data_IF_030511385232
#
_entry.id   IF_030511385232
#
_cell.length_a   1.000
_cell.length_b   1.000
_cell.length_c   1.000
_cell.angle_alpha   90.00
_cell.angle_beta   90.00
_cell.angle_gamma   90.00
#
_symmetry.space_group_name_H-M   'P 1'
#
loop_
_entity.id
_entity.type
_entity.pdbx_description
1 polymer ?
#
# COMPACT_ATOMS: atom_id res chain seq x y z
N UNK A 1 13.54 -8.15 -7.57
CA UNK A 1 13.13 -8.00 -5.71
C UNK A 1 13.47 -9.48 -4.96
N UNK A 2 14.07 -8.86 -3.87
CA UNK A 2 14.40 -9.78 -3.26
C UNK A 2 13.54 -9.86 -1.65
N UNK A 3 13.43 -11.21 -0.93
CA UNK A 3 12.92 -10.66 0.61
C UNK A 3 12.80 -9.26 1.39
N UNK A 4 14.36 -9.42 1.42
CA UNK A 4 14.39 -8.40 2.10
C UNK A 4 14.43 -6.44 1.58
N UNK A 5 14.20 -6.89 -0.08
CA UNK A 5 13.65 -5.08 -0.61
C UNK A 5 12.50 -5.14 -0.68
N UNK A 6 11.35 -6.33 -0.46
CA UNK A 6 10.01 -5.88 -0.19
C UNK A 6 9.64 -5.51 0.72
N UNK A 7 9.82 -5.98 2.03
CA UNK A 7 9.92 -5.99 3.30
C UNK A 7 10.49 -4.66 3.96
N UNK A 8 11.72 -4.05 3.25
CA UNK A 8 12.55 -2.44 3.88
C UNK A 8 10.54 -1.79 2.81
N UNK A 9 10.79 -1.99 1.48
CA UNK A 9 9.50 -1.48 1.19
C UNK A 9 8.29 -1.06 1.72
N UNK A 10 7.78 -2.28 2.10
CA UNK A 10 6.30 -2.23 2.79
C UNK A 10 6.62 -1.25 4.00
N UNK A 11 7.37 -1.46 4.41
CA UNK A 11 7.84 -1.06 6.27
C UNK A 11 8.02 0.77 5.44
N UNK A 12 8.60 0.80 5.18
CA UNK A 12 9.03 2.23 4.46
C UNK A 12 7.74 2.93 4.19
N UNK A 13 7.40 2.40 3.15
CA UNK A 13 5.62 3.39 2.65
C UNK A 13 4.92 3.56 3.70
N UNK A 14 4.59 2.73 4.82
CA UNK A 14 3.60 2.60 5.71
C UNK A 14 4.06 4.17 6.72
N UNK A 15 5.49 3.74 7.49
CA UNK A 15 5.96 4.89 7.92
C UNK A 15 6.35 6.24 7.10
N UNK A 16 6.35 6.27 5.59
CA UNK A 16 6.44 7.80 5.29
C UNK A 16 4.23 8.48 5.47
N UNK A 17 3.71 7.49 5.38
CA UNK A 17 2.19 7.48 5.36
C UNK A 17 2.10 7.91 6.58
N UNK A 18 2.54 7.47 7.72
CA UNK A 18 2.21 7.96 9.18
C UNK A 18 2.61 9.17 9.52
N UNK A 19 3.59 9.69 9.08
CA UNK A 19 4.72 10.74 9.23
C UNK A 19 4.35 11.79 8.55
N UNK A 20 3.44 11.33 7.58
CA UNK A 20 2.66 12.70 6.59
C UNK A 20 4.04 12.99 5.96
N UNK A 21 4.79 12.30 5.54
CA UNK A 21 5.79 12.56 4.48
C UNK A 21 5.68 11.90 3.10
N UNK A 22 5.19 12.71 2.06
CA UNK A 22 4.99 13.09 1.34
C UNK A 22 5.17 12.12 0.20
N UNK A 23 6.61 12.83 -0.15
CA UNK A 23 7.99 12.48 -0.79
C UNK A 23 8.53 11.29 -0.34
N UNK A 24 8.84 11.36 0.70
CA UNK A 24 9.13 9.79 0.99
C UNK A 24 8.18 8.66 0.76
N UNK A 25 7.41 8.64 1.06
CA UNK A 25 6.10 7.64 0.32
C UNK A 25 6.05 7.52 -1.39
N UNK A 26 5.76 8.68 -1.83
CA UNK A 26 6.21 8.27 -3.43
C UNK A 26 7.63 7.85 -3.60
N UNK A 27 8.64 7.97 -2.82
CA UNK A 27 9.47 8.11 -3.86
C UNK A 27 10.10 6.08 -3.47
N UNK A 28 9.26 5.32 -2.30
CA UNK A 28 9.18 4.40 -2.07
C UNK A 28 8.64 3.25 -3.04
N UNK A 29 7.45 4.01 -3.55
CA UNK A 29 6.59 3.26 -4.60
C UNK A 29 7.43 3.60 -6.00
N UNK A 30 8.17 4.98 -6.01
CA UNK A 30 9.00 4.75 -7.40
C UNK A 30 9.63 4.14 -7.41
N UNK A 31 10.97 3.75 -6.58
CA UNK A 31 11.74 3.08 -6.19
C UNK A 31 11.52 1.10 -6.70
N UNK A 32 10.01 1.17 -6.38
CA UNK A 32 9.31 -0.19 -6.13
C UNK A 32 9.05 -0.84 -7.65
N UNK A 33 8.27 0.45 -8.29
CA UNK A 33 7.60 0.23 -9.48
C UNK A 33 8.51 0.87 -10.68
N UNK A 34 9.83 0.95 -10.81
CA UNK A 34 9.91 1.56 -11.89
C UNK A 34 9.79 1.56 -13.49
N UNK A 35 9.37 0.17 -13.65
CA UNK A 35 8.31 0.36 -15.09
C UNK A 35 6.93 0.41 -14.94
N UNK A 36 6.22 0.53 -13.69
CA UNK A 36 4.70 0.80 -13.69
C UNK A 36 4.54 0.37 -12.50
N UNK A 37 3.14 0.69 -12.10
CA UNK A 37 2.30 0.11 -11.40
C UNK A 37 0.50 0.32 -11.68
N UNK A 38 0.27 -0.82 -11.19
CA UNK A 38 -1.23 -0.96 -11.12
C UNK A 38 -1.86 -1.16 -9.82
N UNK A 39 -3.08 -0.92 -9.66
CA UNK A 39 -3.62 -1.06 -8.52
C UNK A 39 -5.09 -1.26 -9.23
N UNK A 40 -5.63 -2.22 -8.09
CA UNK A 40 -7.38 -2.94 -8.06
C UNK A 40 -7.46 -2.73 -6.16
N UNK A 41 -9.01 -1.61 -6.43
CA UNK A 41 -9.97 -2.09 -5.22
C UNK A 41 -10.96 -3.50 -5.82
N UNK A 42 -10.39 -4.59 -5.11
CA UNK A 42 -11.03 -5.52 -5.39
C UNK A 42 -12.62 -5.61 -5.54
N UNK A 43 -13.55 -5.84 -6.43
CA UNK A 43 -14.92 -5.52 -6.50
C UNK A 43 -15.51 -4.31 -6.74
N UNK A 44 -14.67 -2.97 -6.96
CA UNK A 44 -14.82 -1.76 -7.04
C UNK A 44 -14.33 -1.10 -8.57
N UNK A 45 -14.29 -1.99 -9.45
CA UNK A 45 -14.05 -1.80 -10.37
C UNK A 45 -12.75 -2.54 -10.78
N UNK A 46 -11.82 -2.56 -12.07
CA UNK A 46 -10.65 -3.28 -13.15
C UNK A 46 -9.65 -2.42 -12.48
N UNK A 47 -8.14 -3.32 -12.16
CA UNK A 47 -7.01 -2.45 -11.98
C UNK A 47 -6.76 -1.65 -13.07
N UNK A 48 -6.07 -0.26 -12.47
CA UNK A 48 -5.40 0.49 -13.34
C UNK A 48 -4.52 1.13 -13.22
N UNK A 49 -3.61 2.45 -13.89
CA UNK A 49 -2.70 2.86 -13.77
C UNK A 49 -2.88 3.00 -11.94
N UNK A 50 -1.94 2.55 -11.17
CA UNK A 50 -1.56 3.01 -9.40
C UNK A 50 -1.33 4.43 -9.41
N UNK A 51 -0.24 5.43 -10.74
CA UNK A 51 0.02 6.61 -10.03
C UNK A 51 -1.10 7.84 -9.58
N UNK A 52 -2.13 7.74 -10.35
CA UNK A 52 -3.33 8.61 -9.85
C UNK A 52 -4.11 8.09 -8.64
N UNK A 53 -3.76 7.02 -8.48
CA UNK A 53 -4.49 6.32 -7.44
C UNK A 53 -4.31 6.28 -6.25
N UNK A 54 -2.84 6.11 -6.14
CA UNK A 54 -2.01 6.86 -5.08
C UNK A 54 -2.03 8.81 -4.71
N UNK A 55 -2.00 9.21 -5.47
CA UNK A 55 -2.04 10.48 -5.35
C UNK A 55 -3.28 10.54 -4.42
N UNK A 56 -4.69 10.46 -5.24
CA UNK A 56 -6.24 10.81 -4.47
C UNK A 56 -6.15 10.30 -3.04
N UNK A 57 -5.05 8.75 -3.02
CA UNK A 57 -5.58 8.21 -1.57
C UNK A 57 -4.75 9.38 -0.45
N UNK A 58 -3.68 9.92 -1.06
CA UNK A 58 -2.59 10.76 -0.21
C UNK A 58 -3.55 11.95 0.11
N UNK A 59 -3.69 12.79 -0.96
CA UNK A 59 -4.96 13.93 -0.87
C UNK A 59 -5.93 13.93 0.18
N UNK A 60 -6.73 12.71 0.05
CA UNK A 60 -8.12 12.48 1.06
C UNK A 60 -7.69 11.62 1.91
N UNK A 61 -6.84 10.62 1.87
CA UNK A 61 -6.56 10.02 3.44
C UNK A 61 -5.51 10.24 4.22
N UNK A 62 -3.89 10.26 3.95
CA UNK A 62 -3.51 10.17 4.17
C UNK A 62 -3.49 11.13 6.06
N UNK A 63 -4.22 12.68 5.75
CA UNK A 63 -4.25 13.43 7.17
C UNK A 63 -5.06 12.49 8.28
N UNK A 64 -6.03 11.57 7.40
CA UNK A 64 -7.44 11.34 8.37
C UNK A 64 -6.79 10.07 8.97
N UNK A 65 -5.60 8.97 8.22
CA UNK A 65 -5.80 7.50 8.77
C UNK A 65 -4.29 7.62 9.23
N UNK A 66 -4.00 6.69 9.92
CA UNK A 66 -3.25 6.16 10.44
C UNK A 66 -3.15 4.65 10.03
N UNK A 67 -1.75 4.19 9.69
CA UNK A 67 -1.78 2.46 9.15
C UNK A 67 -1.04 2.11 10.27
N UNK A 68 -1.51 0.56 10.83
CA UNK A 68 -1.10 -0.34 11.70
C UNK A 68 -0.99 -1.45 10.97
N UNK A 69 0.65 -1.76 11.12
CA UNK A 69 1.04 -3.36 10.03
C UNK A 69 0.74 -4.26 11.34
N UNK A 70 -0.36 -5.24 11.10
CA UNK A 70 -0.56 -6.34 11.49
C UNK A 70 -0.01 -7.58 11.73
N UNK A 71 -0.03 -8.26 10.32
CA UNK A 71 0.67 -9.31 9.68
C UNK A 71 1.46 -8.97 8.43
N UNK A 72 2.68 -9.56 8.44
CA UNK A 72 2.65 -9.36 6.89
C UNK A 72 3.77 -11.08 6.31
N UNK A 73 2.94 -11.36 4.87
CA UNK A 73 3.66 -12.51 5.02
C UNK A 73 4.30 -12.23 3.09
N UNK A 74 5.85 -12.64 3.54
CA UNK A 74 6.39 -12.50 1.96
C UNK A 74 7.17 -14.23 1.69
N UNK A 75 6.87 -14.35 -0.40
CA UNK A 75 6.85 -15.71 -0.75
C UNK A 75 7.47 -15.19 -1.97
N UNK A 76 9.08 -15.44 -2.05
CA UNK A 76 9.28 -15.01 -3.43
C UNK A 76 9.59 -13.36 -3.78
N UNK A 77 8.30 -13.16 -4.90
CA UNK A 77 8.68 -11.85 -5.66
C UNK A 77 6.77 -11.25 -5.18
N UNK A 78 5.93 -11.71 -4.35
CA UNK A 78 4.85 -11.63 -3.66
C UNK A 78 4.53 -11.39 -2.26
N UNK A 79 3.70 -10.68 -1.92
CA UNK A 79 3.58 -10.22 -0.48
C UNK A 79 2.12 -10.36 -0.01
N UNK A 80 1.64 -10.42 1.03
CA UNK A 80 0.30 -9.98 1.56
C UNK A 80 0.31 -9.41 2.92
N UNK A 81 -0.42 -8.15 2.84
CA UNK A 81 -0.13 -7.55 4.15
C UNK A 81 -1.97 -7.64 4.77
N UNK A 82 -1.91 -7.80 6.21
CA UNK A 82 -3.04 -7.73 7.21
C UNK A 82 -3.07 -6.52 8.00
N UNK A 83 -3.49 -4.94 7.11
CA UNK A 83 -3.12 -3.32 7.92
C UNK A 83 -4.41 -3.18 8.74
N UNK A 84 -4.70 -2.41 9.66
CA UNK A 84 -5.81 -1.52 10.18
C UNK A 84 -5.49 -0.25 9.94
N UNK A 85 -6.75 0.22 9.22
CA UNK A 85 -6.33 1.67 8.68
C UNK A 85 -7.37 2.57 9.72
N UNK A 86 -6.34 3.02 10.70
CA UNK A 86 -7.19 3.66 11.86
C UNK A 86 -7.43 5.47 11.61
N UNK A 87 -8.68 5.56 11.66
CA UNK A 87 -9.54 6.91 11.71
C UNK A 87 -8.27 7.36 12.68
N UNK A 88 -7.51 9.05 12.59
CA UNK A 88 -6.97 9.36 13.66
C UNK A 88 -7.69 9.99 14.79
N UNK A 89 -7.68 9.73 15.99
CA UNK A 89 -7.98 10.11 17.15
C UNK A 89 -9.34 9.46 17.66
N UNK A 90 -9.57 8.31 16.75
CA UNK A 90 -10.91 7.61 16.97
C UNK A 90 -10.84 5.96 17.30
N UNK A 91 -11.45 5.32 17.51
CA UNK A 91 -11.36 4.08 18.02
C UNK A 91 -12.03 3.23 16.67
N UNK A 92 -12.40 3.42 15.54
CA UNK A 92 -12.93 3.65 14.09
C UNK A 92 -11.50 2.89 13.26
N UNK A 93 -11.55 1.88 13.09
CA UNK A 93 -10.83 1.30 12.02
C UNK A 93 -11.13 0.18 11.13
N UNK A 94 -10.70 0.46 9.75
CA UNK A 94 -11.12 -0.57 9.00
C UNK A 94 -9.62 -1.45 8.19
N UNK A 95 -9.99 -3.10 8.13
CA UNK A 95 -9.42 -3.76 8.02
C UNK A 95 -9.03 -4.07 5.92
N UNK A 96 -7.75 -4.04 6.03
CA UNK A 96 -7.21 -4.26 4.90
C UNK A 96 -6.39 -5.35 4.69
N UNK A 97 -6.75 -6.46 3.26
CA UNK A 97 -5.69 -6.90 3.10
C UNK A 97 -4.82 -6.94 2.01
N UNK A 98 -3.78 -6.53 1.57
CA UNK A 98 -2.92 -5.89 0.49
C UNK A 98 -2.10 -6.98 -0.10
N UNK A 99 -2.11 -7.39 -1.16
CA UNK A 99 -1.62 -8.18 -1.94
C UNK A 99 -0.56 -7.36 -3.17
N UNK A 100 0.97 -8.06 -3.24
CA UNK A 100 1.50 -7.29 -3.39
C UNK A 100 2.27 -7.97 -4.42
N UNK A 101 2.31 -7.77 -5.44
CA UNK A 101 2.97 -8.74 -7.34
C UNK A 101 4.38 -7.81 -7.53
N UNK A 102 5.33 -7.93 -7.91
CA UNK A 102 6.37 -7.36 -8.10
C UNK A 102 7.25 -8.64 -9.41
N UNK A 103 7.20 -7.97 -10.83
CA UNK A 103 7.38 -8.35 -12.00
C UNK A 103 7.93 -7.86 -13.09
N UNK A 104 9.03 -7.93 -12.71
CA UNK A 104 10.01 -6.88 -14.43
C UNK A 104 9.99 -5.68 -13.71
N UNK A 105 10.16 -5.27 -12.52
CA UNK A 105 10.08 -3.77 -12.44
C UNK A 105 8.63 -2.82 -12.39
N UNK A 106 7.63 -3.87 -12.61
CA UNK A 106 6.25 -3.83 -12.25
C UNK A 106 5.55 -4.10 -11.31
N UNK A 107 5.08 -3.48 -10.39
CA UNK A 107 4.37 -3.29 -9.14
C UNK A 107 2.47 -3.52 -9.27
N UNK A 108 2.44 -4.98 -9.02
CA UNK A 108 0.83 -4.46 -8.98
C UNK A 108 0.10 -4.71 -7.42
N UNK A 109 -0.56 -3.83 -6.71
CA UNK A 109 -1.14 -3.87 -5.61
C UNK A 109 -2.94 -4.39 -5.78
N UNK A 110 -3.69 -5.27 -5.15
CA UNK A 110 -4.89 -5.44 -4.82
C UNK A 110 -4.96 -5.11 -3.68
N UNK A 111 -5.94 -4.38 -3.03
CA UNK A 111 -6.72 -4.77 -1.67
C UNK A 111 -7.95 -4.86 -1.91
N UNK A 112 -7.97 -5.67 -0.51
CA UNK A 112 -9.61 -6.19 -0.16
C UNK A 112 -10.04 -5.07 1.03
N UNK A 113 -10.67 -4.70 0.95
CA UNK A 113 -11.36 -3.79 1.86
C UNK A 113 -12.31 -4.88 2.81
N UNK A 114 -12.37 -4.86 3.92
CA UNK A 114 -13.14 -5.08 4.35
C UNK A 114 -14.95 -4.66 4.52
N UNK A 115 -15.72 -5.41 4.05
CA UNK A 115 -16.98 -4.81 4.25
C UNK A 115 -17.46 -4.43 5.60
N UNK A 116 -18.45 -3.68 5.64
CA UNK A 116 -19.08 -3.82 7.03
C UNK A 116 -20.05 -4.86 7.42
#
# INVERSE_FOLDING_TARGET
MNVSTIEHFLHTQVQAWNQGDKEGFFAAYRAAAPEGLQIEYVGRGPAGNGWPVLEGMWAQQSAKIEIEEVALIINGTEAACHNRNKLRGTSVAIETIELYSFDNGELTVRYFVRQP
#
